data_IF_188120643229
#
_entry.id   IF_188120643229
#
_cell.length_a   1.000
_cell.length_b   1.000
_cell.length_c   1.000
_cell.angle_alpha   90.00
_cell.angle_beta   90.00
_cell.angle_gamma   90.00
#
_symmetry.space_group_name_H-M   'P 1'
#
loop_
_entity.id
_entity.type
_entity.pdbx_description
1 polymer ?
#
# COMPACT_ATOMS: atom_id res chain seq x y z
N UNK A 1 20.22 -16.23 -13.25
CA UNK A 1 19.24 -17.16 -13.62
C UNK A 1 18.38 -16.77 -14.73
N UNK A 2 17.19 -17.19 -15.50
CA UNK A 2 15.96 -16.66 -16.35
C UNK A 2 14.78 -16.48 -15.39
N UNK A 3 14.57 -15.24 -15.14
CA UNK A 3 12.98 -15.54 -14.32
C UNK A 3 12.28 -14.48 -15.51
N UNK A 4 11.12 -15.25 -15.34
CA UNK A 4 9.54 -14.70 -15.81
C UNK A 4 8.70 -14.02 -14.70
N UNK A 5 8.34 -12.46 -14.83
CA UNK A 5 7.58 -12.16 -13.96
C UNK A 5 6.20 -11.54 -14.70
N UNK A 6 5.45 -12.53 -14.59
CA UNK A 6 3.59 -12.51 -14.66
C UNK A 6 2.91 -11.63 -14.17
N UNK A 7 2.81 -10.32 -14.65
CA UNK A 7 2.00 -9.14 -14.45
C UNK A 7 2.77 -8.13 -13.90
N UNK A 8 2.82 -6.63 -14.49
CA UNK A 8 3.72 -5.13 -15.10
C UNK A 8 3.21 -4.41 -13.75
N UNK A 9 2.33 -4.70 -12.98
CA UNK A 9 1.47 -3.89 -11.54
C UNK A 9 2.85 -3.43 -10.60
N UNK A 10 2.39 -2.64 -9.76
CA UNK A 10 2.94 -2.73 -8.66
C UNK A 10 4.33 -3.50 -7.79
N UNK A 11 3.90 -4.75 -7.50
CA UNK A 11 4.51 -5.46 -6.85
C UNK A 11 5.51 -6.71 -8.09
N UNK A 12 5.04 -6.16 -9.44
CA UNK A 12 5.39 -7.32 -10.35
C UNK A 12 6.92 -6.63 -11.10
N UNK A 13 6.06 -4.92 -11.23
CA UNK A 13 7.44 -4.15 -12.04
C UNK A 13 8.96 -3.88 -10.66
N UNK A 14 7.70 -3.87 -9.60
CA UNK A 14 9.23 -3.39 -8.18
C UNK A 14 10.34 -4.58 -8.28
N UNK A 15 9.48 -5.74 -7.68
CA UNK A 15 10.22 -7.11 -7.41
C UNK A 15 10.97 -7.60 -8.78
N UNK A 16 10.26 -7.06 -10.51
CA UNK A 16 10.99 -7.28 -11.19
C UNK A 16 12.39 -6.29 -11.77
N UNK A 17 12.00 -5.20 -11.61
CA UNK A 17 13.26 -4.62 -11.23
C UNK A 17 14.48 -4.89 -10.45
N UNK A 18 14.17 -4.95 -9.35
CA UNK A 18 15.01 -5.49 -8.25
C UNK A 18 15.75 -6.70 -8.46
N UNK A 19 15.12 -7.55 -9.21
CA UNK A 19 15.88 -8.87 -9.33
C UNK A 19 16.65 -8.50 -10.80
N UNK A 20 16.52 -8.25 -11.57
CA UNK A 20 17.29 -7.67 -12.40
C UNK A 20 18.65 -7.00 -11.83
N UNK A 21 18.34 -6.18 -10.89
CA UNK A 21 19.09 -5.28 -10.71
C UNK A 21 20.29 -6.58 -9.26
N UNK A 22 19.99 -7.26 -8.89
CA UNK A 22 20.77 -8.42 -8.45
C UNK A 22 21.16 -9.23 -9.44
N UNK A 23 21.60 -9.01 -10.91
CA UNK A 23 22.24 -9.71 -11.58
C UNK A 23 21.11 -10.97 -12.37
N UNK A 24 19.67 -11.66 -11.98
CA UNK A 24 18.86 -11.82 -12.72
C UNK A 24 18.87 -11.53 -14.30
N UNK A 25 18.48 -12.33 -15.12
CA UNK A 25 18.12 -11.75 -16.58
C UNK A 25 16.48 -12.03 -16.54
N UNK A 26 15.62 -10.88 -16.39
CA UNK A 26 14.30 -10.89 -15.93
C UNK A 26 13.44 -10.37 -17.05
N UNK A 27 12.12 -11.16 -17.47
CA UNK A 27 11.08 -10.26 -18.35
C UNK A 27 9.93 -10.04 -17.93
N UNK A 28 9.69 -8.84 -17.57
CA UNK A 28 8.14 -8.65 -17.03
C UNK A 28 7.07 -8.53 -18.48
N UNK A 29 6.13 -9.44 -18.17
CA UNK A 29 5.13 -10.26 -18.68
C UNK A 29 4.15 -9.55 -18.41
N UNK A 30 3.03 -8.40 -19.15
CA UNK A 30 2.04 -7.71 -19.11
C UNK A 30 0.74 -8.01 -20.22
N UNK A 31 -0.37 -8.51 -20.24
CA UNK A 31 -1.43 -8.39 -20.96
C UNK A 31 -1.66 -7.08 -21.95
N UNK A 32 -1.61 -5.96 -21.41
CA UNK A 32 -2.16 -4.68 -21.37
C UNK A 32 -0.60 -4.38 -22.38
N UNK A 33 -0.80 -4.03 -23.78
CA UNK A 33 -0.49 -3.87 -24.86
C UNK A 33 0.37 -2.27 -24.36
N UNK A 34 -0.65 -1.42 -23.87
CA UNK A 34 -0.18 -0.09 -23.96
C UNK A 34 0.82 0.17 -22.95
N UNK A 35 0.29 -0.06 -21.67
CA UNK A 35 1.50 -0.83 -20.57
C UNK A 35 2.84 -0.83 -20.91
N UNK A 36 2.93 -2.25 -21.77
CA UNK A 36 4.22 -2.78 -21.85
C UNK A 36 5.32 -2.25 -23.06
N UNK A 37 4.42 -1.40 -24.02
CA UNK A 37 4.67 0.10 -25.14
C UNK A 37 5.46 0.80 -24.02
N UNK A 38 4.63 1.82 -23.11
CA UNK A 38 4.87 2.67 -22.25
C UNK A 38 6.18 1.91 -21.39
N UNK A 39 6.10 1.15 -20.94
CA UNK A 39 7.34 0.11 -19.94
C UNK A 39 9.07 0.52 -21.18
N UNK A 40 8.88 -0.52 -22.52
CA UNK A 40 9.58 0.09 -23.62
C UNK A 40 10.35 1.49 -23.98
N UNK A 41 9.17 2.38 -23.39
CA UNK A 41 9.73 3.92 -23.77
C UNK A 41 10.20 4.38 -22.59
N UNK A 42 10.25 3.94 -21.26
CA UNK A 42 10.65 3.85 -20.42
C UNK A 42 9.70 5.38 -18.98
N UNK A 43 8.39 5.18 -19.41
CA UNK A 43 7.25 5.71 -18.77
C UNK A 43 6.79 4.73 -18.08
N UNK A 44 6.90 5.32 -16.72
CA UNK A 44 6.20 4.35 -15.74
C UNK A 44 5.01 3.65 -15.36
N UNK A 45 4.19 3.18 -14.94
CA UNK A 45 2.88 2.89 -15.14
C UNK A 45 2.36 3.41 -13.75
N UNK A 46 3.61 3.45 -12.95
CA UNK A 46 3.46 3.80 -11.03
C UNK A 46 4.02 4.81 -10.80
N UNK A 47 4.29 5.60 -9.33
CA UNK A 47 4.61 6.12 -8.69
C UNK A 47 5.42 5.14 -8.00
N UNK A 48 6.95 5.02 -7.74
CA UNK A 48 7.78 5.24 -6.93
C UNK A 48 8.91 5.40 -6.84
N UNK A 49 9.22 6.11 -5.62
CA UNK A 49 10.57 7.02 -6.11
C UNK A 49 11.75 5.48 -6.17
N UNK A 50 12.80 6.08 -7.08
CA UNK A 50 14.25 5.74 -7.82
C UNK A 50 13.93 4.15 -8.93
N UNK A 51 12.40 4.18 -8.93
CA UNK A 51 11.86 3.31 -9.98
C UNK A 51 12.51 3.54 -11.45
N UNK A 52 11.94 4.52 -12.00
CA UNK A 52 12.18 4.65 -13.38
C UNK A 52 13.92 4.72 -13.68
N UNK A 53 14.98 5.21 -12.82
CA UNK A 53 16.39 5.20 -12.79
C UNK A 53 16.09 3.69 -12.39
N UNK A 54 15.85 2.82 -12.16
CA UNK A 54 16.20 1.36 -11.85
C UNK A 54 15.81 0.43 -13.20
N UNK A 55 14.90 1.06 -13.55
CA UNK A 55 14.50 0.33 -14.73
C UNK A 55 15.43 0.56 -15.90
N UNK A 56 15.42 1.54 -16.06
CA UNK A 56 16.23 2.26 -17.26
C UNK A 56 17.89 1.96 -16.90
N UNK A 57 18.67 1.35 -15.91
CA UNK A 57 19.74 0.80 -15.65
C UNK A 57 19.59 -0.71 -16.30
N UNK A 58 18.86 -0.91 -15.71
CA UNK A 58 18.84 -2.72 -15.79
C UNK A 58 17.94 -2.53 -17.26
N UNK A 59 17.35 -2.51 -17.93
CA UNK A 59 17.02 -2.29 -19.63
C UNK A 59 17.92 -2.03 -20.30
N UNK A 60 18.98 -1.37 -19.97
CA UNK A 60 20.34 -0.58 -20.49
C UNK A 60 21.28 -1.86 -20.37
N UNK A 61 21.31 -2.37 -19.58
CA UNK A 61 22.52 -3.35 -18.99
C UNK A 61 22.08 -4.82 -20.10
N UNK A 62 20.77 -5.13 -19.94
CA UNK A 62 20.16 -6.16 -20.77
C UNK A 62 19.69 -7.05 -19.70
N UNK A 63 19.48 -6.70 -18.53
CA UNK A 63 18.89 -7.54 -17.47
C UNK A 63 17.62 -7.91 -17.84
N UNK A 64 16.74 -6.71 -17.86
CA UNK A 64 15.24 -6.41 -17.88
C UNK A 64 14.70 -5.97 -19.06
N UNK A 65 13.28 -6.64 -19.41
CA UNK A 65 12.40 -6.49 -21.00
C UNK A 65 11.61 -6.71 -20.57
N UNK A 66 10.67 -6.16 -21.46
CA UNK A 66 8.98 -6.03 -21.17
C UNK A 66 8.35 -7.40 -22.33
N UNK A 67 7.01 -7.79 -22.04
CA UNK A 67 6.80 -8.69 -23.32
C UNK A 67 5.28 -8.68 -22.97
N UNK A 68 4.65 -8.63 -24.05
CA UNK A 68 3.31 -9.31 -24.00
C UNK A 68 2.82 -10.86 -24.29
N UNK A 69 4.00 -11.64 -24.38
CA UNK A 69 3.85 -12.82 -24.86
C UNK A 69 4.66 -13.77 -24.28
N UNK A 70 3.45 -14.19 -23.11
CA UNK A 70 4.06 -15.29 -22.28
C UNK A 70 4.68 -16.35 -22.65
N UNK A 71 4.21 -17.18 -23.65
CA UNK A 71 4.84 -18.43 -23.95
C UNK A 71 6.16 -18.32 -24.40
N UNK A 72 6.61 -17.36 -25.02
CA UNK A 72 8.17 -17.14 -25.65
C UNK A 72 8.84 -16.69 -24.91
N UNK A 73 8.17 -16.09 -23.07
CA UNK A 73 8.57 -15.51 -21.94
C UNK A 73 9.21 -16.82 -21.64
N UNK A 74 8.96 -17.37 -20.92
CA UNK A 74 8.70 -18.41 -19.78
C UNK A 74 9.18 -19.80 -20.85
N UNK A 75 9.95 -20.15 -22.08
CA UNK A 75 10.49 -20.68 -22.40
C UNK A 75 11.54 -21.54 -21.53
N UNK A 76 12.76 -20.69 -21.42
CA UNK A 76 13.58 -21.19 -20.35
C UNK A 76 13.81 -20.48 -18.95
N UNK A 77 12.31 -20.09 -18.50
CA UNK A 77 12.19 -19.62 -17.25
C UNK A 77 12.73 -21.11 -16.11
N UNK A 78 13.66 -20.44 -15.15
CA UNK A 78 13.46 -21.40 -13.83
C UNK A 78 12.35 -21.06 -12.67
N UNK A 79 12.39 -19.78 -12.65
CA UNK A 79 11.16 -19.30 -11.74
C UNK A 79 10.21 -18.30 -12.83
N UNK A 80 8.81 -18.97 -12.41
CA UNK A 80 8.07 -17.99 -13.37
C UNK A 80 6.81 -17.59 -11.85
N UNK A 81 6.92 -16.20 -11.53
CA UNK A 81 6.43 -15.39 -10.81
C UNK A 81 4.86 -14.77 -11.21
N UNK A 82 3.57 -15.16 -10.49
CA UNK A 82 2.63 -14.39 -10.86
C UNK A 82 2.39 -13.39 -10.16
N UNK A 83 2.15 -12.19 -10.31
CA UNK A 83 2.71 -10.88 -9.46
C UNK A 83 0.90 -10.37 -10.08
N UNK A 84 0.09 -10.92 -10.74
CA UNK A 84 -1.18 -10.09 -11.29
C UNK A 84 -2.18 -9.50 -9.96
N UNK A 85 -2.99 -8.93 -10.42
CA UNK A 85 -3.64 -7.83 -9.28
C UNK A 85 -4.77 -8.97 -9.03
N UNK A 86 -5.01 -8.82 -7.44
CA UNK A 86 -5.96 -9.37 -6.75
C UNK A 86 -7.00 -8.13 -5.77
N UNK A 87 -7.86 -7.75 -6.99
CA UNK A 87 -8.66 -6.96 -6.20
C UNK A 87 -9.98 -7.71 -5.61
N UNK A 88 -10.15 -6.87 -4.10
CA UNK A 88 -11.84 -7.18 -3.56
C UNK A 88 -12.69 -6.69 -4.79
N UNK A 89 -13.85 -7.84 -4.72
CA UNK A 89 -14.67 -8.17 -5.69
C UNK A 89 -15.84 -7.37 -4.80
N UNK A 90 -16.49 -7.10 -6.18
CA UNK A 90 -17.73 -6.35 -5.71
C UNK A 90 -18.77 -7.07 -4.77
N UNK A 91 -19.39 -6.39 -3.55
CA UNK A 91 -20.53 -7.09 -3.49
C UNK A 91 -20.95 -8.03 -2.14
N UNK A 92 -19.43 -8.77 -1.65
CA UNK A 92 -18.76 -9.90 -0.99
C UNK A 92 -17.54 -9.58 -0.32
N UNK A 93 -17.08 -9.16 -1.22
CA UNK A 93 -15.57 -8.69 -0.18
C UNK A 93 -14.45 -9.93 -0.29
N UNK A 94 -14.72 -11.03 -1.30
CA UNK A 94 -13.67 -11.61 -1.63
C UNK A 94 -12.00 -11.13 -2.58
N UNK A 95 -11.29 -11.90 -2.23
CA UNK A 95 -10.40 -11.44 -3.46
C UNK A 95 -10.50 -11.71 -4.86
N UNK A 96 -10.68 -11.13 -5.75
CA UNK A 96 -10.71 -11.78 -7.37
C UNK A 96 -9.40 -12.41 -7.99
N UNK A 97 -9.67 -13.84 -7.69
CA UNK A 97 -8.24 -14.70 -8.45
C UNK A 97 -8.50 -15.14 -9.62
N UNK A 98 -9.45 -14.65 -10.28
CA UNK A 98 -9.37 -15.06 -11.84
C UNK A 98 -8.46 -14.63 -12.54
N UNK A 99 -7.54 -13.27 -12.09
CA UNK A 99 -6.07 -13.07 -12.56
C UNK A 99 -5.20 -13.95 -12.84
N UNK A 100 -5.32 -14.76 -11.36
CA UNK A 100 -4.35 -15.59 -11.35
C UNK A 100 -4.60 -16.73 -11.60
N UNK A 101 -5.58 -17.56 -11.69
CA UNK A 101 -6.09 -18.86 -12.77
C UNK A 101 -6.11 -18.50 -14.45
N UNK A 102 -6.39 -17.35 -14.48
CA UNK A 102 -6.08 -17.31 -15.74
C UNK A 102 -4.72 -17.49 -16.68
N UNK A 103 -3.74 -17.01 -15.80
CA UNK A 103 -2.30 -17.20 -15.79
C UNK A 103 -2.04 -18.55 -15.49
N UNK A 104 -2.55 -19.35 -14.60
CA UNK A 104 -2.17 -20.59 -14.42
C UNK A 104 -2.84 -21.76 -15.46
N UNK A 105 -3.96 -21.20 -15.73
CA UNK A 105 -4.53 -21.98 -17.54
C UNK A 105 -3.54 -22.20 -18.54
N UNK A 106 -2.66 -20.45 -18.26
CA UNK A 106 -2.09 -20.43 -19.88
C UNK A 106 -0.84 -20.74 -19.45
N UNK A 107 -0.30 -21.11 -18.25
CA UNK A 107 1.43 -21.77 -17.84
C UNK A 107 0.66 -22.96 -17.71
N UNK A 108 0.09 -23.84 -17.94
CA UNK A 108 -0.38 -25.32 -18.19
C UNK A 108 -0.47 -25.42 -19.16
N UNK A 109 -1.09 -24.45 -20.56
CA UNK A 109 -0.76 -24.87 -21.79
C UNK A 109 0.92 -24.60 -22.69
N UNK A 110 1.39 -23.92 -22.05
CA UNK A 110 2.79 -23.23 -22.79
C UNK A 110 3.79 -23.16 -22.28
N UNK A 111 4.03 -24.35 -20.49
CA UNK A 111 5.06 -24.64 -19.99
C UNK A 111 5.55 -25.98 -20.44
N UNK A 112 7.09 -25.39 -20.96
CA UNK A 112 7.59 -26.79 -21.74
C UNK A 112 9.27 -27.39 -21.21
N UNK A 113 9.59 -26.42 -19.97
CA UNK A 113 10.97 -26.86 -19.29
C UNK A 113 10.47 -26.91 -17.73
N UNK A 114 11.40 -27.38 -16.89
CA UNK A 114 10.93 -27.39 -15.74
C UNK A 114 11.32 -25.98 -14.91
N UNK A 115 10.43 -25.83 -14.49
CA UNK A 115 9.84 -24.69 -13.86
C UNK A 115 9.06 -24.45 -12.67
N UNK A 116 9.58 -23.41 -11.47
CA UNK A 116 9.31 -23.45 -10.33
C UNK A 116 8.02 -21.82 -10.21
N UNK A 117 6.78 -22.16 -10.26
CA UNK A 117 5.85 -21.40 -10.58
C UNK A 117 5.62 -20.76 -8.72
N UNK A 118 5.53 -19.13 -9.12
CA UNK A 118 5.25 -18.81 -8.00
C UNK A 118 4.65 -17.64 -7.49
N UNK A 119 4.10 -17.88 -7.15
CA UNK A 119 2.41 -16.93 -6.20
C UNK A 119 3.25 -15.78 -5.30
N UNK A 120 3.58 -15.00 -6.14
CA UNK A 120 4.05 -13.06 -5.12
C UNK A 120 2.75 -12.86 -5.05
N UNK A 121 1.56 -12.17 -5.76
CA UNK A 121 0.62 -12.02 -5.49
C UNK A 121 -0.19 -12.56 -3.60
N UNK A 122 -0.70 -11.02 -3.22
CA UNK A 122 -1.65 -11.86 -2.17
C UNK A 122 -2.47 -12.37 -2.57
N UNK A 123 -2.76 -13.78 -2.04
CA UNK A 123 -3.81 -14.69 -1.93
C UNK A 123 -4.28 -14.87 -0.85
N UNK A 124 -5.47 -15.63 -0.89
CA UNK A 124 -6.47 -16.32 0.05
C UNK A 124 -5.47 -17.99 0.41
N UNK A 125 -5.58 -18.48 1.72
CA UNK A 125 -5.32 -19.32 2.07
C UNK A 125 -5.72 -20.48 0.88
N UNK A 126 -5.03 -21.51 0.26
CA UNK A 126 -5.77 -22.50 -1.28
C UNK A 126 -4.91 -22.15 -1.88
N UNK A 127 -5.06 -20.80 -2.51
CA UNK A 127 -5.03 -20.54 -3.55
C UNK A 127 -4.04 -21.45 -4.54
N UNK A 128 -2.37 -21.44 -3.59
CA UNK A 128 -1.49 -22.34 -4.37
C UNK A 128 -1.61 -23.78 -4.75
N UNK A 129 -2.70 -24.12 -3.84
CA UNK A 129 -2.99 -26.05 -3.86
C UNK A 129 -4.06 -25.35 -5.49
N UNK A 130 -4.76 -24.39 -5.82
CA UNK A 130 -5.88 -24.42 -6.67
C UNK A 130 -4.73 -24.24 -7.88
N UNK A 131 -3.81 -22.93 -8.19
CA UNK A 131 -2.70 -23.20 -9.26
C UNK A 131 -2.17 -24.31 -9.72
N UNK A 132 -1.88 -25.30 -8.69
CA UNK A 132 -1.16 -26.47 -8.73
C UNK A 132 -2.44 -27.22 -9.51
N UNK A 133 -3.25 -27.61 -9.04
CA UNK A 133 -4.23 -28.24 -9.62
C UNK A 133 -4.70 -28.03 -10.85
N UNK A 134 -4.86 -26.52 -11.34
CA UNK A 134 -5.34 -26.38 -12.91
C UNK A 134 -4.20 -26.63 -13.57
N UNK A 135 -3.40 -26.86 -13.45
CA UNK A 135 -1.99 -27.11 -13.57
C UNK A 135 -1.10 -27.98 -14.07
N UNK A 136 -2.00 -29.25 -13.17
CA UNK A 136 -1.77 -30.65 -13.17
C UNK A 136 -2.95 -31.06 -13.93
N UNK A 137 -4.20 -30.78 -13.62
CA UNK A 137 -5.10 -30.96 -14.69
C UNK A 137 -5.34 -30.89 -16.09
N UNK A 138 -4.10 -29.99 -16.75
CA UNK A 138 -3.61 -29.95 -18.31
C UNK A 138 -3.22 -30.94 -18.95
N UNK A 139 -2.63 -32.02 -18.15
CA UNK A 139 -1.99 -33.10 -18.00
C UNK A 139 -0.46 -33.08 -18.68
N UNK A 140 0.08 -32.14 -18.75
CA UNK A 140 1.68 -31.50 -18.26
C UNK A 140 2.35 -31.90 -18.03
N UNK A 141 3.11 -33.02 -18.49
CA UNK A 141 4.63 -33.94 -18.46
C UNK A 141 5.42 -33.42 -17.90
N UNK A 142 5.85 -32.02 -17.96
CA UNK A 142 7.30 -31.26 -17.39
C UNK A 142 6.83 -30.90 -15.92
N UNK A 143 7.93 -31.33 -15.27
CA UNK A 143 8.43 -30.72 -13.90
C UNK A 143 8.09 -29.54 -13.70
N UNK A 144 6.96 -29.18 -12.44
CA UNK A 144 6.58 -27.60 -11.84
C UNK A 144 6.58 -28.30 -10.33
N UNK A 145 6.71 -27.23 -10.26
CA UNK A 145 6.35 -27.22 -8.69
C UNK A 145 5.33 -25.46 -8.08
N UNK A 146 4.95 -25.82 -6.90
CA UNK A 146 4.11 -24.38 -7.41
C UNK A 146 4.65 -23.38 -5.66
N UNK A 147 4.85 -22.33 -5.44
CA UNK A 147 5.43 -21.74 -4.25
C UNK A 147 4.42 -20.97 -3.56
N UNK A 148 4.62 -20.97 -2.48
CA UNK A 148 3.67 -19.09 -2.27
C UNK A 148 4.98 -18.08 -1.84
N UNK A 149 5.48 -17.18 -2.69
CA UNK A 149 5.72 -15.79 -1.32
C UNK A 149 5.57 -14.77 -2.00
N UNK A 150 4.88 -14.33 -0.69
CA UNK A 150 3.92 -13.05 -0.85
C UNK A 150 4.84 -11.89 -0.68
N UNK A 151 4.83 -10.70 -0.98
CA UNK A 151 5.52 -9.69 -0.56
C UNK A 151 5.46 -9.00 0.73
N UNK A 152 6.21 -8.10 1.23
CA UNK A 152 6.15 -7.19 2.27
C UNK A 152 6.44 -6.17 1.88
N UNK A 153 5.88 -5.24 1.22
CA UNK A 153 6.53 -3.97 0.31
C UNK A 153 5.87 -3.01 0.94
N UNK A 154 6.30 -1.60 0.96
CA UNK A 154 5.60 -0.60 0.86
C UNK A 154 5.77 0.33 0.21
N UNK A 155 4.27 0.73 -0.44
CA UNK A 155 4.52 1.61 -1.87
C UNK A 155 5.51 2.80 -1.06
N UNK A 156 6.09 3.61 -1.88
CA UNK A 156 6.81 4.70 -1.48
C UNK A 156 8.07 4.48 -0.81
N UNK A 157 8.42 2.62 -0.50
CA UNK A 157 9.84 2.60 -0.60
C UNK A 157 10.17 1.09 -0.32
N UNK A 158 9.34 0.66 -1.26
CA UNK A 158 9.17 -0.58 -2.03
C UNK A 158 10.45 -1.29 -2.54
N UNK A 159 11.23 -0.74 -2.85
CA UNK A 159 12.95 -0.63 -3.59
C UNK A 159 13.54 -0.94 -2.16
N UNK A 160 13.22 -0.31 -1.43
CA UNK A 160 14.16 -0.33 0.03
C UNK A 160 13.84 -1.61 0.76
N UNK A 161 12.71 -1.92 0.89
CA UNK A 161 12.22 -3.08 1.48
C UNK A 161 12.43 -4.40 0.94
N UNK A 162 12.65 -4.01 -0.54
CA UNK A 162 12.86 -5.05 -1.34
C UNK A 162 14.48 -5.65 -1.37
N UNK A 163 15.19 -4.46 -1.02
CA UNK A 163 16.81 -4.77 -1.36
C UNK A 163 17.38 -5.29 0.14
N UNK A 164 16.12 -4.96 1.30
CA UNK A 164 16.75 -4.92 2.68
C UNK A 164 15.96 -5.49 2.89
N UNK A 165 15.03 -6.98 2.95
CA UNK A 165 13.88 -7.30 3.78
C UNK A 165 14.15 -7.53 5.27
N UNK A 166 13.29 -7.58 5.93
CA UNK A 166 13.15 -8.02 7.08
C UNK A 166 13.05 -9.46 7.26
N UNK A 167 12.28 -9.88 6.41
CA UNK A 167 12.31 -11.79 5.98
C UNK A 167 11.94 -11.93 4.57
N UNK A 168 11.86 -13.28 4.29
CA UNK A 168 11.64 -13.29 3.38
C UNK A 168 11.13 -14.73 3.24
N UNK A 169 9.89 -14.68 2.88
CA UNK A 169 8.63 -16.17 3.59
C UNK A 169 8.65 -16.73 2.12
N UNK A 170 8.53 -18.73 2.18
CA UNK A 170 8.14 -19.12 1.25
C UNK A 170 7.77 -20.16 1.59
N UNK A 171 6.64 -20.14 1.63
CA UNK A 171 5.97 -21.43 0.94
C UNK A 171 6.45 -22.66 -0.17
N UNK A 172 7.22 -23.22 0.42
CA UNK A 172 7.66 -24.57 -0.25
C UNK A 172 8.42 -25.95 0.43
N UNK A 173 7.40 -26.97 0.23
CA UNK A 173 8.07 -27.94 0.76
C UNK A 173 8.73 -29.06 -0.21
N UNK A 174 9.06 -29.13 -1.64
CA UNK A 174 10.15 -29.68 -2.65
C UNK A 174 11.34 -29.23 -2.06
N UNK A 175 12.32 -29.74 -2.44
CA UNK A 175 13.72 -29.52 -2.12
C UNK A 175 14.36 -28.58 -3.34
N UNK A 176 13.89 -29.26 -4.26
CA UNK A 176 14.38 -28.73 -5.51
C UNK A 176 13.76 -27.19 -5.91
N UNK A 177 12.23 -26.83 -5.46
CA UNK A 177 11.83 -25.61 -5.29
C UNK A 177 12.13 -24.84 -4.59
N UNK A 178 12.50 -25.14 -3.53
CA UNK A 178 13.42 -24.42 -2.34
C UNK A 178 14.65 -24.39 -3.12
N UNK A 179 15.63 -24.91 -3.21
CA UNK A 179 16.96 -24.81 -4.02
C UNK A 179 16.60 -23.68 -4.99
N UNK A 180 15.69 -23.74 -5.93
CA UNK A 180 15.22 -22.74 -7.14
C UNK A 180 15.04 -20.81 -6.30
N UNK A 181 14.50 -21.59 -5.17
CA UNK A 181 14.47 -20.06 -4.51
C UNK A 181 15.29 -19.46 -3.80
N UNK A 182 15.82 -20.46 -3.29
CA UNK A 182 17.71 -19.85 -2.38
C UNK A 182 18.27 -19.05 -3.59
N UNK A 183 18.31 -19.78 -4.63
CA UNK A 183 19.01 -19.34 -6.07
C UNK A 183 18.53 -17.55 -6.14
N UNK A 184 16.94 -17.84 -5.88
CA UNK A 184 16.28 -16.45 -6.45
C UNK A 184 17.15 -15.58 -5.56
N UNK A 185 17.05 -15.53 -4.66
CA UNK A 185 17.18 -14.53 -3.16
C UNK A 185 18.58 -14.37 -2.41
N UNK A 186 19.57 -15.55 -3.57
CA UNK A 186 20.93 -15.18 -3.28
C UNK A 186 22.03 -14.33 -2.90
N UNK A 187 21.36 -13.25 -3.35
CA UNK A 187 21.83 -11.52 -3.45
C UNK A 187 21.74 -11.24 -2.47
N UNK A 188 20.78 -11.59 -1.50
CA UNK A 188 20.61 -10.90 -0.14
C UNK A 188 21.31 -11.48 0.74
N UNK A 189 22.50 -12.69 0.33
CA UNK A 189 23.05 -13.20 1.79
C UNK A 189 23.85 -12.05 2.40
N UNK A 190 24.44 -11.15 2.06
CA UNK A 190 25.42 -10.18 2.13
C UNK A 190 24.64 -9.64 3.31
N UNK A 191 23.07 -9.22 3.34
CA UNK A 191 22.34 -8.70 4.58
C UNK A 191 21.54 -9.27 5.30
N UNK A 192 21.77 -10.98 5.32
CA UNK A 192 21.68 -11.81 6.48
C UNK A 192 19.98 -11.91 6.45
N UNK A 193 19.35 -11.50 4.99
CA UNK A 193 17.92 -11.55 5.72
C UNK A 193 17.47 -12.82 5.93
N UNK A 194 16.97 -13.41 6.97
CA UNK A 194 16.21 -14.51 7.01
C UNK A 194 15.18 -14.91 6.05
N UNK A 195 15.25 -15.93 5.76
CA UNK A 195 14.33 -16.85 4.66
C UNK A 195 13.80 -18.11 5.78
N UNK A 196 12.52 -17.77 5.30
CA UNK A 196 11.52 -18.72 6.08
C UNK A 196 10.94 -19.58 5.40
N UNK A 197 11.49 -21.01 4.87
CA UNK A 197 10.72 -21.69 4.71
C UNK A 197 9.66 -22.34 5.34
N UNK A 198 8.30 -22.27 4.81
CA UNK A 198 7.34 -23.49 5.45
C UNK A 198 5.92 -23.44 4.33
N UNK A 199 4.87 -24.45 4.73
CA UNK A 199 4.34 -24.62 3.99
C UNK A 199 3.51 -23.91 2.72
N UNK A 200 3.21 -23.91 2.00
CA UNK A 200 2.09 -23.06 1.11
C UNK A 200 1.52 -22.30 1.93
N UNK A 201 0.22 -23.01 2.59
CA UNK A 201 -0.90 -22.23 3.35
C UNK A 201 -0.42 -21.41 4.42
N UNK A 202 0.51 -21.98 5.00
CA UNK A 202 1.24 -20.94 6.11
C UNK A 202 1.71 -19.76 5.62
N UNK A 203 2.00 -19.86 4.54
CA UNK A 203 2.89 -18.23 3.73
C UNK A 203 2.13 -17.55 3.42
N UNK A 204 0.77 -18.65 2.86
CA UNK A 204 -0.53 -17.42 2.17
C UNK A 204 -0.78 -16.75 3.94
N UNK A 205 -1.07 -17.48 4.81
CA UNK A 205 -1.96 -16.81 5.60
C UNK A 205 -1.02 -15.70 6.30
N UNK A 206 0.48 -16.25 6.79
CA UNK A 206 1.56 -14.88 7.64
C UNK A 206 1.09 -13.93 7.00
N UNK A 207 1.10 -13.30 5.55
CA UNK A 207 0.67 -12.21 4.96
C UNK A 207 -0.42 -11.47 5.18
N UNK A 208 -1.46 -12.04 5.42
CA UNK A 208 -2.97 -11.83 5.80
C UNK A 208 -3.22 -11.27 7.17
N UNK A 209 -2.25 -12.40 8.35
CA UNK A 209 -2.08 -11.94 9.44
C UNK A 209 -0.81 -11.04 10.05
N UNK A 210 0.01 -10.60 9.14
CA UNK A 210 1.31 -9.77 9.75
C UNK A 210 0.26 -8.23 9.22
N UNK A 211 -0.57 -7.68 7.77
CA UNK A 211 -1.19 -6.88 7.23
C UNK A 211 -2.40 -6.65 8.40
N UNK A 212 -3.10 -8.02 8.75
CA UNK A 212 -4.12 -7.68 9.64
C UNK A 212 -3.51 -7.03 11.30
N UNK A 213 -2.07 -7.34 11.48
CA UNK A 213 -1.53 -7.24 12.70
C UNK A 213 -1.16 -5.77 12.20
N UNK A 214 -1.03 -5.41 11.74
CA UNK A 214 -0.17 -3.84 11.48
C UNK A 214 -1.30 -2.88 11.47
N UNK A 215 -2.73 -3.16 10.75
CA UNK A 215 -3.67 -2.52 11.04
C UNK A 215 -4.48 -2.36 12.42
N UNK A 216 -4.31 -3.51 13.51
CA UNK A 216 -4.52 -3.79 14.85
C UNK A 216 -3.68 -2.60 15.26
N UNK A 217 -2.46 -2.41 14.97
CA UNK A 217 -1.95 -1.46 15.61
C UNK A 217 -2.27 0.20 15.48
N UNK A 218 -1.97 0.38 14.39
CA UNK A 218 -2.98 1.49 13.86
C UNK A 218 -4.30 2.02 14.42
N UNK A 219 -5.33 1.04 13.93
CA UNK A 219 -6.55 1.11 15.35
C UNK A 219 -6.67 1.32 16.47
N UNK A 220 -5.72 0.98 17.57
CA UNK A 220 -5.11 0.60 18.72
C UNK A 220 -4.75 2.07 18.90
N UNK A 221 -3.93 2.80 18.21
CA UNK A 221 -3.34 3.81 18.46
C UNK A 221 -4.09 5.01 18.73
N UNK A 222 -4.92 4.70 17.40
CA UNK A 222 -6.33 5.78 17.22
C UNK A 222 -6.91 6.35 18.07
N UNK A 223 -7.25 4.55 18.67
CA UNK A 223 -8.50 4.95 19.89
C UNK A 223 -8.09 5.42 20.60
N UNK A 224 -6.44 5.14 21.16
CA UNK A 224 -5.89 5.90 22.55
C UNK A 224 -5.64 7.41 21.98
N UNK A 225 -5.83 7.78 20.94
CA UNK A 225 -5.67 8.49 20.56
C UNK A 225 -7.33 9.69 21.05
N UNK A 226 -8.39 9.13 20.77
CA UNK A 226 -9.41 9.44 21.30
C UNK A 226 -9.20 9.65 22.51
N UNK A 227 -9.18 8.55 23.69
CA UNK A 227 -9.00 8.52 24.93
C UNK A 227 -8.10 9.72 25.39
N UNK A 228 -6.61 9.60 24.71
CA UNK A 228 -5.73 11.29 25.53
C UNK A 228 -6.11 12.55 25.34
N UNK A 229 -7.04 12.76 24.56
CA UNK A 229 -8.03 14.37 23.95
C UNK A 229 -8.90 14.14 25.34
N UNK A 230 -9.86 13.26 25.78
CA UNK A 230 -10.80 12.82 26.89
C UNK A 230 -10.30 13.58 27.84
N UNK A 231 -8.87 12.97 28.57
CA UNK A 231 -8.35 12.75 29.72
C UNK A 231 -7.16 13.45 29.88
N UNK A 232 -6.66 14.32 28.56
CA UNK A 232 -5.43 15.22 28.63
C UNK A 232 -4.39 14.71 28.64
N UNK A 233 -4.00 13.81 28.25
CA UNK A 233 -2.47 13.09 28.20
C UNK A 233 -2.53 13.84 26.62
N UNK A 234 -1.16 12.93 25.92
CA UNK A 234 -0.91 13.27 24.72
C UNK A 234 -0.37 11.60 24.11
N UNK A 235 -0.66 11.51 23.24
CA UNK A 235 -0.62 10.29 22.25
C UNK A 235 0.46 9.94 21.91
N UNK A 236 1.62 11.11 21.43
CA UNK A 236 2.87 10.82 21.25
C UNK A 236 3.43 10.09 22.49
N UNK A 237 3.40 10.66 23.58
CA UNK A 237 4.07 10.42 24.64
C UNK A 237 3.49 8.38 24.90
N UNK A 238 2.37 8.38 24.95
CA UNK A 238 1.83 7.11 25.10
C UNK A 238 2.47 6.26 23.97
N UNK A 239 2.36 7.02 22.77
CA UNK A 239 3.12 5.82 22.02
C UNK A 239 4.63 5.80 22.24
N UNK A 240 5.31 6.44 22.65
CA UNK A 240 6.75 6.83 22.56
C UNK A 240 6.89 5.72 23.85
N UNK A 241 5.96 6.24 24.80
CA UNK A 241 6.39 4.78 25.97
C UNK A 241 6.15 3.49 25.78
N UNK A 242 5.01 3.22 25.35
CA UNK A 242 4.51 2.07 25.11
C UNK A 242 5.82 1.03 24.09
N UNK A 243 5.99 2.25 23.13
CA UNK A 243 6.53 1.42 21.56
C UNK A 243 8.57 1.05 22.20
N UNK A 244 9.17 1.92 23.35
CA UNK A 244 10.10 1.46 23.71
C UNK A 244 10.23 0.10 24.19
N UNK A 245 9.23 -0.68 24.39
CA UNK A 245 8.81 -2.40 24.82
C UNK A 245 9.09 -3.13 24.00
N UNK A 246 10.67 -4.13 23.34
CA UNK A 246 10.76 -4.84 21.95
C UNK A 246 9.55 -5.09 21.99
N UNK A 247 8.82 -5.92 22.92
CA UNK A 247 7.62 -6.73 22.59
C UNK A 247 6.94 -6.14 21.75
N UNK A 248 6.47 -4.94 22.02
CA UNK A 248 5.61 -3.85 21.04
C UNK A 248 6.28 -3.70 19.87
N UNK A 249 7.22 -2.53 20.30
CA UNK A 249 8.04 -1.85 18.78
C UNK A 249 7.43 -0.50 18.57
N UNK A 250 8.40 -0.09 18.73
CA UNK A 250 7.84 1.83 18.05
C UNK A 250 6.83 2.21 16.79
N UNK A 251 7.30 0.74 15.65
CA UNK A 251 6.54 1.05 13.67
C UNK A 251 5.08 0.81 14.12
N UNK A 252 3.98 1.42 13.59
CA UNK A 252 2.65 1.82 13.16
C UNK A 252 2.01 1.97 14.62
N UNK A 253 2.39 3.32 15.37
CA UNK A 253 1.74 3.39 16.34
C UNK A 253 1.73 4.95 16.60
N UNK A 254 2.11 5.75 15.11
CA UNK A 254 1.34 6.86 14.79
C UNK A 254 -0.28 7.06 14.57
N UNK A 255 -0.82 7.85 15.48
CA UNK A 255 -2.24 8.16 15.65
C UNK A 255 -2.26 8.84 14.47
N UNK A 256 -3.73 8.82 13.82
CA UNK A 256 -3.92 9.55 12.54
C UNK A 256 -5.34 9.61 11.98
N UNK A 257 -5.77 9.77 10.57
CA UNK A 257 -7.14 9.83 9.95
C UNK A 257 -7.79 8.04 9.76
N UNK A 258 -6.67 7.65 9.90
CA UNK A 258 -6.95 5.63 9.64
C UNK A 258 -6.19 5.17 8.72
N UNK A 259 -6.01 4.19 8.53
CA UNK A 259 -5.59 3.31 7.37
C UNK A 259 -6.06 3.20 6.43
N UNK A 260 -5.35 3.37 4.83
CA UNK A 260 -5.91 3.13 3.50
C UNK A 260 -4.61 2.22 2.64
N UNK A 261 -4.95 2.60 1.37
CA UNK A 261 -4.37 2.13 0.71
C UNK A 261 -4.51 0.71 -0.02
N UNK A 262 -3.95 0.10 -0.96
CA UNK A 262 -4.36 -0.75 -1.77
C UNK A 262 -4.59 -2.09 -0.68
N UNK A 263 -3.21 -2.30 0.25
CA UNK A 263 -3.24 -3.30 1.24
C UNK A 263 -3.98 -3.70 1.86
N UNK A 264 -3.97 -3.13 3.26
CA UNK A 264 -4.53 -2.91 4.15
C UNK A 264 -6.10 -3.28 4.60
N UNK A 265 -6.95 -2.59 3.63
CA UNK A 265 -8.05 -2.35 3.27
C UNK A 265 -8.60 -3.47 3.11
N UNK A 266 -7.93 -4.04 1.59
CA UNK A 266 -8.09 -5.31 1.09
C UNK A 266 -7.91 -6.71 1.56
N UNK A 267 -6.72 -7.05 2.26
CA UNK A 267 -6.41 -8.17 3.15
C UNK A 267 -7.27 -8.29 4.59
N UNK A 268 -7.29 -6.91 5.19
CA UNK A 268 -8.11 -7.35 6.65
C UNK A 268 -9.83 -7.88 5.77
N UNK A 269 -10.31 -7.42 5.09
CA UNK A 269 -11.27 -7.81 4.54
C UNK A 269 -11.35 -9.24 3.85
N UNK A 270 -10.55 -9.82 3.27
CA UNK A 270 -10.14 -11.22 2.17
C UNK A 270 -10.38 -11.90 3.63
N UNK A 271 -9.41 -11.69 5.19
CA UNK A 271 -8.74 -12.75 5.80
C UNK A 271 -10.43 -12.98 6.47
N UNK A 272 -11.48 -11.66 7.20
CA UNK A 272 -12.78 -11.94 7.79
C UNK A 272 -13.54 -12.91 6.37
N UNK A 273 -13.01 -13.00 5.13
CA UNK A 273 -13.75 -13.74 4.25
C UNK A 273 -13.62 -15.39 4.86
N UNK A 274 -11.91 -15.06 4.52
CA UNK A 274 -11.38 -16.47 5.05
C UNK A 274 -11.77 -17.32 5.97
N UNK A 275 -11.29 -16.41 7.37
CA UNK A 275 -12.65 -16.80 8.47
C UNK A 275 -13.35 -17.20 8.36
N UNK A 276 -14.56 -16.61 7.81
CA UNK A 276 -15.91 -16.90 7.26
C UNK A 276 -16.64 -18.60 6.83
N UNK A 277 -15.45 -17.97 5.76
CA UNK A 277 -15.11 -19.54 4.79
C UNK A 277 -15.50 -20.77 5.59
N UNK A 278 -13.93 -21.07 6.39
CA UNK A 278 -13.41 -21.85 7.21
C UNK A 278 -14.69 -21.90 8.72
N UNK A 279 -15.84 -21.16 8.80
CA UNK A 279 -16.30 -20.83 10.45
C UNK A 279 -15.58 -20.49 11.32
N UNK A 280 -14.32 -20.00 11.25
CA UNK A 280 -13.74 -19.22 11.98
C UNK A 280 -13.28 -18.01 12.45
N UNK A 281 -14.39 -17.23 13.42
CA UNK A 281 -14.48 -15.43 13.22
C UNK A 281 -13.09 -14.86 13.67
N UNK A 282 -12.62 -13.80 13.16
CA UNK A 282 -11.01 -13.09 13.54
C UNK A 282 -11.88 -11.98 14.32
N UNK A 283 -12.70 -11.72 15.20
CA UNK A 283 -13.13 -11.31 15.76
C UNK A 283 -12.91 -9.57 16.15
N UNK A 284 -11.40 -9.54 16.20
CA UNK A 284 -10.60 -8.75 16.46
C UNK A 284 -10.42 -7.75 15.25
N UNK A 285 -10.36 -8.49 14.34
CA UNK A 285 -10.08 -7.81 12.71
C UNK A 285 -10.95 -7.37 12.09
N UNK A 286 -12.47 -7.70 12.64
CA UNK A 286 -13.74 -7.35 12.07
C UNK A 286 -14.17 -6.17 13.07
N UNK A 287 -13.61 -5.86 14.28
CA UNK A 287 -13.56 -4.87 14.90
C UNK A 287 -12.75 -3.38 14.38
N UNK A 288 -11.24 -3.71 14.34
CA UNK A 288 -10.32 -3.22 13.32
C UNK A 288 -10.96 -2.28 11.97
N UNK A 289 -11.65 -2.88 11.26
CA UNK A 289 -12.74 -2.93 9.91
C UNK A 289 -13.31 -1.83 10.18
N UNK A 290 -14.06 -1.79 11.20
CA UNK A 290 -15.11 -1.30 11.50
C UNK A 290 -14.68 0.40 12.31
N UNK A 291 -13.73 0.14 12.95
CA UNK A 291 -13.24 1.19 13.90
C UNK A 291 -12.53 2.11 12.97
N UNK A 292 -11.70 1.83 12.17
CA UNK A 292 -11.25 2.16 10.98
C UNK A 292 -12.30 3.27 10.16
N UNK A 293 -13.01 2.63 9.46
CA UNK A 293 -14.16 3.20 8.76
C UNK A 293 -14.62 4.65 9.36
N UNK A 294 -15.48 3.81 10.85
CA UNK A 294 -15.99 5.17 11.80
C UNK A 294 -15.26 6.51 11.55
N UNK A 295 -13.59 5.75 12.24
CA UNK A 295 -12.89 6.94 12.58
C UNK A 295 -12.49 8.12 10.93
N UNK A 296 -12.48 7.74 9.90
CA UNK A 296 -12.38 8.73 8.47
C UNK A 296 -13.31 9.39 8.71
N UNK A 297 -14.41 9.10 8.71
CA UNK A 297 -15.33 10.27 8.92
C UNK A 297 -15.45 11.11 10.38
N UNK A 298 -15.06 10.38 11.06
CA UNK A 298 -14.65 11.25 12.81
C UNK A 298 -14.14 12.50 12.28
N UNK A 299 -12.66 12.06 11.06
CA UNK A 299 -11.89 13.27 11.20
C UNK A 299 -12.54 14.44 10.31
N UNK A 300 -13.31 14.05 9.40
CA UNK A 300 -14.14 15.16 8.60
C UNK A 300 -14.95 15.69 10.10
N UNK A 301 -15.59 15.14 11.17
CA UNK A 301 -16.62 16.39 11.87
C UNK A 301 -15.46 16.89 12.48
N UNK A 302 -14.25 16.38 12.99
CA UNK A 302 -12.94 16.94 13.81
C UNK A 302 -13.10 18.11 13.09
N UNK A 303 -12.83 18.09 11.39
CA UNK A 303 -12.54 20.02 11.28
C UNK A 303 -13.71 20.47 11.28
N UNK A 304 -14.73 19.76 11.04
CA UNK A 304 -16.26 20.79 11.05
C UNK A 304 -16.27 21.25 12.85
N UNK A 305 -16.25 20.57 13.40
CA UNK A 305 -15.94 21.27 15.34
C UNK A 305 -14.83 22.52 15.20
N UNK A 306 -13.70 21.97 14.48
CA UNK A 306 -12.27 22.99 14.56
C UNK A 306 -13.23 25.00 13.83
N UNK A 307 -14.11 24.54 13.08
CA UNK A 307 -14.48 25.56 12.27
C UNK A 307 -15.70 26.33 13.38
N UNK A 308 -15.92 25.87 14.43
CA UNK A 308 -17.20 26.63 15.36
C UNK A 308 -18.54 25.03 14.79
N UNK A 309 -18.27 24.37 14.13
CA UNK A 309 -19.62 23.52 14.35
C UNK A 309 -20.29 23.84 12.68
N UNK A 310 -19.81 24.97 11.90
CA UNK A 310 -20.47 25.46 11.04
C UNK A 310 -19.75 25.20 9.53
N UNK A 311 -19.84 24.15 8.59
CA UNK A 311 -19.34 24.83 7.51
C UNK A 311 -19.17 24.88 6.50
N UNK A 312 -21.14 25.00 6.21
CA UNK A 312 -21.70 25.42 5.33
C UNK A 312 -21.43 27.20 4.20
N UNK A 313 -21.14 27.08 2.83
CA UNK A 313 -20.41 27.93 2.59
C UNK A 313 -18.75 28.16 3.09
N UNK A 314 -17.81 27.74 4.36
CA UNK A 314 -16.78 27.76 4.33
C UNK A 314 -15.68 27.12 3.59
N UNK A 315 -14.64 27.93 3.17
CA UNK A 315 -13.81 27.00 2.22
C UNK A 315 -12.54 26.25 3.12
N UNK A 316 -12.49 25.42 2.77
CA UNK A 316 -11.89 24.41 3.82
C UNK A 316 -10.39 24.24 2.73
N UNK A 317 -9.14 24.37 2.99
CA UNK A 317 -7.66 23.85 2.29
C UNK A 317 -7.21 22.35 2.62
N UNK A 318 -7.46 21.51 1.92
CA UNK A 318 -7.11 20.11 2.31
C UNK A 318 -5.77 19.79 1.41
N UNK A 319 -4.65 19.23 3.01
CA UNK A 319 -3.41 19.62 2.21
C UNK A 319 -2.95 18.12 2.03
N UNK A 320 -2.72 16.96 1.25
CA UNK A 320 -2.46 15.98 1.25
C UNK A 320 -3.80 14.92 1.03
N UNK A 321 -3.59 13.98 -0.34
CA UNK A 321 -5.38 13.58 -0.79
C UNK A 321 -4.57 11.78 -0.25
N UNK A 322 -3.04 11.12 -1.05
CA UNK A 322 -2.91 10.16 -0.98
C UNK A 322 -3.20 9.58 0.62
N UNK A 323 -3.11 8.29 0.35
CA UNK A 323 -3.94 7.36 1.73
C UNK A 323 -2.15 7.80 3.04
N UNK A 324 -0.98 7.81 2.16
CA UNK A 324 0.22 8.23 2.70
C UNK A 324 1.58 9.13 1.89
N UNK A 325 2.42 9.81 2.28
CA UNK A 325 3.28 10.61 1.36
C UNK A 325 4.41 9.26 0.85
N UNK A 326 4.37 9.78 -1.01
CA UNK A 326 5.31 9.57 -1.64
C UNK A 326 4.49 7.92 -2.25
N UNK A 327 3.37 8.16 -2.56
CA UNK A 327 2.80 7.54 -3.59
C UNK A 327 1.83 8.16 -4.19
N UNK A 328 0.77 7.89 -5.33
CA UNK A 328 0.04 8.63 -6.31
C UNK A 328 -1.02 7.68 -5.69
N UNK A 329 -1.25 6.98 -5.04
CA UNK A 329 -2.48 5.82 -4.16
C UNK A 329 -3.29 6.45 -3.59
N UNK A 330 -4.47 6.80 -4.37
CA UNK A 330 -5.91 7.08 -3.60
C UNK A 330 -6.90 6.15 -3.06
N UNK A 331 -6.45 4.57 -3.45
CA UNK A 331 -7.44 3.51 -2.85
C UNK A 331 -7.79 3.74 -1.33
N UNK A 332 -9.03 3.66 -0.81
CA UNK A 332 -9.21 3.37 0.26
C UNK A 332 -8.47 4.79 1.25
N UNK A 333 -7.97 5.73 0.69
CA UNK A 333 -7.44 6.66 1.20
C UNK A 333 -8.47 7.68 1.99
N UNK A 334 -8.06 7.98 3.62
CA UNK A 334 -8.73 8.35 4.37
C UNK A 334 -9.38 10.31 4.06
N UNK A 335 -9.01 10.40 3.43
CA UNK A 335 -8.79 11.86 2.60
C UNK A 335 -10.02 11.92 1.90
N UNK A 336 -10.84 10.69 1.33
CA UNK A 336 -12.02 10.32 0.09
C UNK A 336 -13.15 10.66 1.55
N UNK A 337 -13.32 9.99 2.60
CA UNK A 337 -14.26 10.06 4.09
C UNK A 337 -14.43 11.27 4.62
N UNK A 338 -12.76 12.12 4.34
CA UNK A 338 -12.80 13.55 4.86
C UNK A 338 -13.67 14.18 4.09
N UNK A 339 -13.44 14.56 2.65
CA UNK A 339 -13.43 15.27 1.52
C UNK A 339 -14.99 15.00 1.74
N UNK A 340 -16.04 13.94 1.37
CA UNK A 340 -17.15 13.50 1.43
C UNK A 340 -18.27 14.62 2.64
N UNK A 341 -17.57 14.11 3.89
CA UNK A 341 -18.09 14.63 5.14
C UNK A 341 -18.07 16.23 5.47
N UNK A 342 -17.28 17.01 4.53
CA UNK A 342 -17.06 18.54 4.49
C UNK A 342 -18.12 18.70 3.18
N UNK A 343 -17.82 18.19 2.64
CA UNK A 343 -19.16 18.40 0.61
C UNK A 343 -20.66 18.44 1.54
N UNK A 344 -20.60 17.65 2.68
CA UNK A 344 -22.25 17.09 2.88
C UNK A 344 -22.49 18.31 4.12
N UNK A 345 -21.45 18.62 4.81
CA UNK A 345 -21.99 19.91 5.65
C UNK A 345 -22.28 21.13 4.73
N UNK A 346 -21.56 21.01 3.42
CA UNK A 346 -22.17 22.37 2.78
C UNK A 346 -20.63 23.20 2.14
N UNK A 347 -19.19 22.59 2.40
CA UNK A 347 -17.66 23.86 2.70
C UNK A 347 -17.41 23.80 1.22
N UNK A 348 -16.95 24.13 0.97
CA UNK A 348 -15.88 24.47 -0.47
C UNK A 348 -14.64 23.52 0.12
N UNK A 349 -13.95 22.85 -0.68
CA UNK A 349 -13.31 22.24 -0.36
C UNK A 349 -12.09 22.52 -1.72
N UNK A 350 -10.99 22.75 -1.15
CA UNK A 350 -9.55 23.26 -2.37
C UNK A 350 -8.74 22.52 -1.55
N UNK A 351 -8.06 21.32 -2.32
CA UNK A 351 -6.98 20.27 -2.44
C UNK A 351 -5.38 20.42 -3.25
N UNK A 352 -4.52 20.04 -2.51
CA UNK A 352 -3.34 20.17 -3.24
C UNK A 352 -2.56 18.90 -2.46
N UNK A 353 -2.39 17.92 -3.39
CA UNK A 353 -1.25 17.12 -3.22
C UNK A 353 0.14 16.82 -4.37
N UNK A 354 1.21 16.48 -3.91
CA UNK A 354 2.31 16.64 -4.69
C UNK A 354 1.76 15.32 -5.89
N UNK A 355 1.34 14.07 -5.31
CA UNK A 355 1.72 13.10 -6.91
C UNK A 355 0.39 12.83 -7.06
N UNK A 356 -0.79 12.91 -5.90
CA UNK A 356 -2.12 12.05 -5.92
C UNK A 356 -3.18 13.15 -6.83
N UNK A 357 -2.97 14.27 -6.90
CA UNK A 357 -4.30 15.13 -7.83
C UNK A 357 -5.10 14.31 -9.39
N UNK A 358 -3.85 14.00 -10.26
CA UNK A 358 -4.82 13.44 -11.43
C UNK A 358 -5.87 12.26 -10.76
N UNK A 359 -5.25 11.39 -10.16
CA UNK A 359 -6.26 10.28 -9.27
C UNK A 359 -7.03 10.71 -8.81
N UNK A 360 -7.15 11.46 -7.26
CA UNK A 360 -8.10 12.57 -6.71
C UNK A 360 -9.38 13.25 -7.62
N UNK A 361 -8.73 13.75 -8.83
CA UNK A 361 -9.60 14.24 -9.58
C UNK A 361 -10.73 13.64 -10.00
N UNK A 362 -10.54 12.25 -10.38
CA UNK A 362 -11.25 11.07 -10.82
C UNK A 362 -12.18 11.16 -9.81
N UNK A 363 -11.96 10.72 -8.26
CA UNK A 363 -12.41 10.02 -7.62
C UNK A 363 -13.18 11.25 -6.82
N UNK A 364 -12.94 12.67 -6.76
CA UNK A 364 -13.69 13.50 -6.11
C UNK A 364 -13.84 15.01 -7.31
N UNK A 365 -14.39 14.57 -8.17
CA UNK A 365 -14.18 15.71 -9.23
C UNK A 365 -15.37 17.12 -8.94
N UNK A 366 -15.65 17.22 -7.06
CA UNK A 366 -16.45 18.25 -6.72
C UNK A 366 -15.27 19.31 -5.94
N UNK A 367 -13.93 18.84 -6.15
CA UNK A 367 -12.98 19.20 -5.27
C UNK A 367 -12.11 20.00 -6.49
N UNK A 368 -11.75 21.27 -5.96
CA UNK A 368 -11.25 22.14 -6.22
C UNK A 368 -9.48 21.60 -6.38
N UNK A 369 -8.78 21.27 -7.41
CA UNK A 369 -7.32 21.13 -7.32
C UNK A 369 -6.66 21.96 -7.36
N UNK A 370 -5.59 22.78 -6.16
CA UNK A 370 -4.65 23.81 -6.77
C UNK A 370 -3.20 23.01 -6.94
N UNK A 371 -2.67 24.14 -7.54
CA UNK A 371 -1.33 24.27 -8.02
C UNK A 371 -0.47 23.81 -7.37
N UNK A 372 -0.33 24.33 -6.18
CA UNK A 372 0.50 23.84 -4.62
C UNK A 372 -0.21 24.50 -3.49
N UNK A 373 0.31 23.91 -2.50
CA UNK A 373 -0.30 24.07 -1.25
C UNK A 373 -0.55 25.87 -0.80
N UNK A 374 -0.03 26.78 -1.22
CA UNK A 374 -0.14 28.09 -0.85
C UNK A 374 -1.30 28.60 -1.44
N UNK A 375 -1.40 27.83 -3.00
CA UNK A 375 -2.71 28.46 -3.45
C UNK A 375 -3.69 27.69 -2.95
N UNK A 376 -3.93 26.55 -2.02
CA UNK A 376 -5.15 26.21 -1.56
C UNK A 376 -5.91 26.56 -0.59
N UNK A 377 -4.47 27.47 0.17
CA UNK A 377 -4.68 27.81 1.38
C UNK A 377 -5.01 29.20 1.28
N UNK A 378 -5.10 29.95 0.34
CA UNK A 378 -5.31 31.18 -0.25
C UNK A 378 -6.98 31.51 0.34
N UNK A 379 -7.50 32.14 0.81
CA UNK A 379 -8.84 32.55 1.30
C UNK A 379 -9.48 31.59 1.86
N UNK A 380 -8.57 30.47 2.17
CA UNK A 380 -9.61 29.22 3.53
C UNK A 380 -9.85 29.93 5.01
N UNK A 381 -11.01 29.52 5.10
CA UNK A 381 -11.06 29.26 6.65
C UNK A 381 -10.39 28.39 7.81
N UNK A 382 -10.11 27.10 7.05
CA UNK A 382 -9.84 26.49 7.55
C UNK A 382 -8.64 25.73 6.25
N UNK A 383 -7.42 25.08 7.29
CA UNK A 383 -6.37 24.13 6.47
C UNK A 383 -6.18 22.94 7.33
N UNK A 384 -6.29 21.93 6.63
CA UNK A 384 -6.49 20.40 7.16
C UNK A 384 -5.85 19.59 6.49
N UNK A 385 -4.48 19.14 7.03
CA UNK A 385 -3.03 17.94 6.96
C UNK A 385 -4.13 17.30 7.30
N UNK A 386 -4.01 15.87 6.06
CA UNK A 386 -4.52 14.98 5.81
C UNK A 386 -3.12 13.46 5.64
N UNK A 387 -2.58 14.19 4.77
CA UNK A 387 -1.15 13.45 4.42
C UNK A 387 0.15 13.95 4.72
N UNK A 388 0.62 13.91 5.41
CA UNK A 388 2.14 13.84 6.34
C UNK A 388 3.35 13.74 4.97
N UNK A 389 3.52 14.70 3.87
CA UNK A 389 4.35 15.37 2.96
C UNK A 389 5.39 15.56 3.43
N UNK A 390 6.86 15.22 3.18
CA UNK A 390 7.44 16.45 3.54
C UNK A 390 7.93 17.64 3.04
N UNK A 391 7.09 17.77 2.17
CA UNK A 391 6.81 19.41 1.34
C UNK A 391 5.27 20.23 2.24
N UNK A 392 5.16 20.02 3.23
CA UNK A 392 4.42 20.78 4.15
C UNK A 392 4.62 20.73 5.74
N UNK A 393 5.96 19.45 6.08
CA UNK A 393 6.92 20.52 7.27
C UNK A 393 7.24 21.23 7.39
N UNK A 394 7.58 21.87 6.13
CA UNK A 394 8.11 23.55 5.92
C UNK A 394 7.11 24.29 5.39
N UNK A 395 6.65 24.51 5.48
CA UNK A 395 5.44 25.51 5.43
C UNK A 395 5.93 26.84 5.55
N UNK A 396 6.11 28.12 5.61
CA UNK A 396 6.14 28.86 5.95
C UNK A 396 4.54 29.78 6.59
N UNK A 397 4.95 29.67 8.08
CA UNK A 397 3.28 30.46 9.10
C UNK A 397 3.58 31.52 8.70
N UNK A 398 4.27 31.93 9.10
CA UNK A 398 3.82 34.12 8.60
C UNK A 398 3.21 33.99 7.18
N UNK A 399 3.55 33.23 5.94
CA UNK A 399 3.04 33.41 4.52
C UNK A 399 1.37 33.20 4.93
N UNK A 400 1.28 31.61 5.18
CA UNK A 400 0.07 30.57 5.58
C UNK A 400 -1.03 31.58 6.24
N UNK A 401 -0.23 32.33 7.51
CA UNK A 401 -1.76 33.66 8.06
C UNK A 401 -1.87 34.73 7.57
N UNK A 402 -1.08 35.22 7.00
CA UNK A 402 -1.59 36.05 5.55
C UNK A 402 -2.18 36.37 4.58
N UNK A 403 -2.42 34.29 4.06
CA UNK A 403 -3.10 33.86 2.73
C UNK A 403 -4.11 33.43 3.54
N UNK A 404 -3.82 32.98 4.47
CA UNK A 404 -5.86 32.18 5.13
C UNK A 404 -6.66 33.15 5.85
N UNK A 405 -7.94 33.12 5.39
CA UNK A 405 -8.89 33.98 6.03
C UNK A 405 -9.66 33.91 7.33
N UNK A 406 -9.23 32.61 7.98
CA UNK A 406 -9.10 32.14 9.44
C UNK A 406 -7.97 31.91 9.99
N UNK A 407 -7.59 31.95 10.88
CA UNK A 407 -6.56 30.87 12.09
C UNK A 407 -6.56 29.73 11.91
N UNK A 408 -7.70 28.78 11.53
CA UNK A 408 -7.76 27.85 12.02
C UNK A 408 -6.91 26.26 11.33
N UNK A 409 -6.48 25.73 11.75
CA UNK A 409 -5.25 24.68 11.62
C UNK A 409 -5.91 23.62 12.65
N UNK A 410 -6.00 22.18 11.31
CA UNK A 410 -6.46 21.02 11.82
C UNK A 410 -5.40 19.96 11.08
N UNK A 411 -4.67 19.64 11.94
CA UNK A 411 -3.48 18.54 11.77
C UNK A 411 -3.66 16.98 12.06
N UNK A 412 -4.21 15.91 11.35
CA UNK A 412 -4.74 14.85 11.22
C UNK A 412 -3.48 14.12 11.32
N UNK A 413 -2.80 14.60 11.45
CA UNK A 413 -0.99 13.73 11.24
C UNK A 413 -0.02 14.32 12.27
N UNK A 414 -0.22 15.14 13.25
CA UNK A 414 0.37 15.08 14.16
C UNK A 414 2.21 15.99 13.61
N UNK A 415 2.06 16.66 12.64
CA UNK A 415 3.19 16.96 11.86
C UNK A 415 3.68 18.05 12.27
N UNK A 416 3.06 18.57 13.32
CA UNK A 416 3.96 19.53 13.69
C UNK A 416 3.81 20.04 15.37
N UNK A 417 4.87 20.96 15.76
CA UNK A 417 4.65 20.98 17.32
C UNK A 417 3.05 22.21 17.52
N UNK A 418 2.60 21.94 18.52
CA UNK A 418 1.28 22.55 18.57
C UNK A 418 1.96 24.01 19.12
N UNK A 419 3.10 24.21 19.92
CA UNK A 419 3.32 25.49 20.63
C UNK A 419 3.91 26.73 19.55
N UNK A 420 4.56 25.99 18.38
CA UNK A 420 4.95 26.35 17.23
C UNK A 420 4.41 26.70 16.70
N UNK A 421 2.76 25.91 16.15
CA UNK A 421 1.49 26.96 15.54
C UNK A 421 0.87 27.88 16.27
N UNK A 422 0.97 27.43 17.52
CA UNK A 422 -0.02 28.18 18.38
C UNK A 422 0.58 29.63 18.75
N UNK A 423 1.88 29.81 18.73
CA UNK A 423 2.93 30.92 18.45
C UNK A 423 2.92 31.36 17.69
N UNK A 424 2.46 30.87 16.28
CA UNK A 424 2.29 31.98 15.18
C UNK A 424 1.04 32.29 15.11
N UNK A 425 -0.03 32.09 15.73
CA UNK A 425 -1.47 32.86 15.69
C UNK A 425 -2.46 31.77 15.02
N UNK A 426 -2.39 30.56 15.00
CA UNK A 426 -3.22 29.54 14.54
C UNK A 426 -3.51 29.21 15.81
N UNK A 427 -5.46 29.26 15.64
CA UNK A 427 -6.25 28.37 16.66
C UNK A 427 -5.76 26.54 16.04
N UNK A 428 -5.37 26.00 16.57
CA UNK A 428 -4.51 24.41 16.72
C UNK A 428 -4.99 23.22 17.03
N UNK A 429 -5.85 22.55 16.11
CA UNK A 429 -6.40 21.40 16.50
C UNK A 429 -5.24 20.34 15.80
N UNK A 430 -5.18 18.93 17.04
CA UNK A 430 -4.27 17.90 16.35
C UNK A 430 -4.97 16.39 16.59
N UNK A 431 -4.59 15.65 16.70
CA UNK A 431 -5.21 14.18 16.99
C UNK A 431 -4.65 13.74 18.38
N UNK A 432 -5.53 13.39 19.37
CA UNK A 432 -4.86 12.77 20.55
C UNK A 432 -4.02 13.75 21.14
N UNK A 433 -3.91 14.84 21.45
CA UNK A 433 -3.18 16.16 21.80
C UNK A 433 -4.32 17.29 22.47
N UNK A 434 -3.83 17.25 23.83
CA UNK A 434 -5.05 18.13 24.33
C UNK A 434 -4.86 19.64 23.68
#
# INVERSE_FOLDING_TARGET
>A
MKIAMVGSGYVGLVSGACFADFGHDVVCIDKDEGKIESLRQGVMPIYEPGLAELVAANVKAGRLSFSTDLAASIEDAQAIFIAVGTPSRRGDGHADLSYVYAVAQELAENLKTPAVIVTKSTVPVGTGDEVERIIRESGTAVRFEVVSNPEFLREGAAIGDFKRPDRIVIGAEDEWAQGVMKEVYRPLFLNRAPILFTSRRSSELIKYAANAFLATKITFINEMADLCEKVGADVQDVSRGIGLDNRIGAKFLHAGPGYGGSCFPKDTLALLKTAEDYNSPVRLVEAVVKVNDSRKRAMGRKAIEALGGEARGKRVALLGLTFKPNTDDMRDAPSIAIVQTLLDAGAEVVAYDPEGMEAAAAIMPEVTMAPNAYAAIEGADAIVLVTEWDAFRALDFARIRRLANAPVMVDLRNVYDPAEVCAAGFEYTSVGRP
#
